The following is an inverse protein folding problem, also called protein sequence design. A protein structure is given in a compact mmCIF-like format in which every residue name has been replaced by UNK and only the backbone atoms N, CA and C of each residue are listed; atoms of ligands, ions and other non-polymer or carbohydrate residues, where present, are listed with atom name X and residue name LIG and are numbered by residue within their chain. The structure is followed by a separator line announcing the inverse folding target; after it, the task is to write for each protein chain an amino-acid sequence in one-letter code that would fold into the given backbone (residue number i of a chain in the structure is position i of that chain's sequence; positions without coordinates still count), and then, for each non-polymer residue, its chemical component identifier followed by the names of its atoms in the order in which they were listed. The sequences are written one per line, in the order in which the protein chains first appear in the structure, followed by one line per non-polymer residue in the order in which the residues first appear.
data_IF_570400717195
#
_entry.id   IF_570400717195
#
_cell.length_a   1.000
_cell.length_b   1.000
_cell.length_c   1.000
_cell.angle_alpha   90.00
_cell.angle_beta   90.00
_cell.angle_gamma   90.00
#
_symmetry.space_group_name_H-M   'P 1'
#
loop_
_entity.id
_entity.type
_entity.pdbx_description
1 polymer ?
#
# COMPACT_ATOMS: atom_id res chain seq x y z
N UNK A 1 48.55 13.89 36.25
CA UNK A 1 46.76 13.35 35.64
C UNK A 1 46.20 12.19 36.45
N UNK A 2 44.82 12.69 36.77
CA UNK A 2 44.05 11.98 37.39
C UNK A 2 42.66 11.90 36.70
N UNK A 3 41.82 11.00 35.99
CA UNK A 3 40.74 11.24 35.62
C UNK A 3 39.90 10.98 36.31
N UNK A 4 38.30 11.62 36.50
CA UNK A 4 37.26 11.11 37.19
C UNK A 4 36.65 10.01 36.93
N UNK A 5 36.48 9.29 37.87
CA UNK A 5 35.86 7.83 37.68
C UNK A 5 34.41 7.80 37.33
N UNK A 6 33.61 7.34 36.26
CA UNK A 6 32.25 7.80 35.72
C UNK A 6 31.28 7.01 36.93
N UNK A 7 30.40 7.36 37.58
CA UNK A 7 29.55 7.28 38.74
C UNK A 7 28.57 6.57 37.33
N UNK A 8 28.61 5.07 37.16
CA UNK A 8 27.93 4.06 36.78
C UNK A 8 26.61 4.04 37.32
N UNK A 9 25.54 4.70 36.99
CA UNK A 9 24.20 4.18 37.04
C UNK A 9 24.06 2.94 37.60
N UNK A 10 23.42 2.69 38.69
CA UNK A 10 23.17 1.15 38.97
C UNK A 10 21.92 0.82 38.26
N UNK A 11 21.98 -0.32 37.74
CA UNK A 11 20.96 -0.94 36.84
C UNK A 11 20.39 -1.87 37.47
N UNK A 12 19.32 -1.91 37.57
CA UNK A 12 18.44 -3.60 37.72
C UNK A 12 18.95 -4.70 37.09
N UNK A 13 19.89 -5.86 37.05
CA UNK A 13 20.00 -7.16 37.05
C UNK A 13 19.12 -8.13 37.37
N UNK A 14 18.96 -8.49 37.53
CA UNK A 14 17.30 -9.23 38.34
C UNK A 14 15.90 -8.55 38.19
N UNK A 15 15.51 -9.45 38.07
CA UNK A 15 13.49 -9.11 38.26
C UNK A 15 13.03 -9.04 39.98
N UNK A 16 13.96 -9.55 40.80
CA UNK A 16 13.64 -9.61 42.04
C UNK A 16 14.80 -8.15 42.51
N UNK A 17 15.65 -7.87 41.95
CA UNK A 17 16.32 -6.58 41.98
C UNK A 17 15.27 -5.98 41.76
N UNK A 18 14.45 -5.75 40.71
CA UNK A 18 13.76 -5.03 40.31
C UNK A 18 12.53 -4.67 41.30
N UNK A 19 11.78 -5.80 41.33
CA UNK A 19 10.39 -5.84 42.65
C UNK A 19 10.75 -5.78 44.17
N UNK A 20 11.98 -5.61 44.64
CA UNK A 20 12.52 -5.21 45.62
C UNK A 20 12.82 -3.87 45.90
N UNK A 21 13.06 -3.13 44.68
CA UNK A 21 12.88 -1.67 44.82
C UNK A 21 11.74 -0.90 44.26
N UNK A 22 10.71 -1.74 43.47
CA UNK A 22 9.73 -1.38 43.29
C UNK A 22 8.88 -1.67 44.37
N UNK A 23 8.99 -2.70 45.27
CA UNK A 23 8.12 -2.81 46.74
C UNK A 23 8.31 -2.05 48.04
N UNK A 24 9.23 -1.37 47.61
CA UNK A 24 10.07 -0.36 49.09
C UNK A 24 9.45 1.07 49.19
N UNK A 25 8.87 1.47 47.24
CA UNK A 25 8.34 2.50 47.03
C UNK A 25 7.01 2.39 46.88
N UNK A 26 5.81 2.58 47.79
CA UNK A 26 3.92 2.81 47.30
C UNK A 26 4.32 4.03 46.46
N UNK A 27 4.11 3.70 45.04
CA UNK A 27 3.69 4.38 44.17
C UNK A 27 1.90 4.77 44.50
N UNK A 28 1.46 6.01 44.31
CA UNK A 28 0.68 6.03 44.86
C UNK A 28 -0.66 5.07 43.56
N UNK A 29 -1.12 4.68 44.04
CA UNK A 29 -1.91 3.98 42.99
C UNK A 29 -2.97 4.79 42.33
N UNK A 30 -2.17 5.27 41.22
CA UNK A 30 -3.83 6.20 40.49
C UNK A 30 -4.48 5.47 39.50
N UNK A 31 -5.98 5.78 40.28
CA UNK A 31 -7.34 4.65 39.90
C UNK A 31 -7.43 4.78 38.14
N UNK A 32 -6.41 5.75 37.75
CA UNK A 32 -6.43 5.63 36.04
C UNK A 32 -5.59 4.82 35.22
N UNK A 33 -5.78 4.09 34.70
CA UNK A 33 -5.50 2.48 34.06
C UNK A 33 -4.57 3.28 32.44
N UNK A 34 -5.01 4.57 32.11
CA UNK A 34 -4.62 4.77 31.48
C UNK A 34 -4.47 6.08 31.38
N UNK A 35 -3.26 6.67 32.22
CA UNK A 35 -2.46 8.27 31.66
C UNK A 35 -1.85 8.37 30.41
N UNK A 36 -2.81 9.51 30.01
CA UNK A 36 -2.36 9.62 29.19
C UNK A 36 -3.22 9.24 27.67
N UNK A 37 -4.35 9.19 27.57
CA UNK A 37 -4.55 8.79 26.52
C UNK A 37 -4.84 10.32 25.84
N UNK A 38 -4.82 10.57 24.20
CA UNK A 38 -5.03 11.54 23.56
C UNK A 38 -6.37 12.61 23.90
N UNK A 39 -7.07 12.27 24.60
CA UNK A 39 -8.66 11.87 25.08
C UNK A 39 -8.18 13.83 26.29
N UNK A 40 -7.20 13.60 26.63
CA UNK A 40 -7.22 14.77 27.43
C UNK A 40 -7.07 16.24 26.62
N UNK A 41 -5.91 16.12 25.38
CA UNK A 41 -6.52 17.69 24.71
C UNK A 41 -7.71 17.60 24.24
N UNK A 42 -8.58 16.55 23.95
CA UNK A 42 -9.85 16.54 23.34
C UNK A 42 -11.04 17.26 24.76
N UNK A 43 -10.56 16.86 25.65
CA UNK A 43 -11.68 17.12 27.04
C UNK A 43 -10.96 18.59 27.64
N UNK A 44 -10.21 19.31 27.17
CA UNK A 44 -9.75 20.19 27.59
C UNK A 44 -10.56 21.55 26.33
N UNK A 45 -10.83 21.01 24.89
CA UNK A 45 -11.16 21.47 24.11
C UNK A 45 -12.82 21.32 24.47
N UNK A 46 -13.75 22.00 24.75
CA UNK A 46 -14.80 22.10 25.59
C UNK A 46 -16.00 21.81 24.88
N UNK A 47 -15.89 20.73 23.99
CA UNK A 47 -16.39 20.64 22.48
C UNK A 47 -17.28 19.45 22.54
N UNK A 48 -19.04 19.99 22.28
CA UNK A 48 -19.71 18.67 22.67
C UNK A 48 -19.54 17.77 21.80
N UNK A 49 -19.73 16.41 21.78
CA UNK A 49 -19.69 15.08 20.92
C UNK A 49 -20.33 15.92 19.70
N UNK A 50 -21.32 16.23 19.53
CA UNK A 50 -22.13 17.01 18.34
C UNK A 50 -21.92 17.92 17.14
N UNK A 51 -20.72 18.90 18.26
CA UNK A 51 -20.19 19.69 17.35
C UNK A 51 -19.27 19.25 16.74
N UNK A 52 -17.89 18.48 17.61
CA UNK A 52 -17.24 17.89 16.84
C UNK A 52 -17.40 16.97 15.83
N UNK A 53 -18.52 16.12 15.42
CA UNK A 53 -19.03 14.97 14.81
C UNK A 53 -19.57 16.00 13.27
N UNK A 54 -20.09 17.06 13.89
CA UNK A 54 -20.64 18.09 12.83
C UNK A 54 -19.50 19.20 12.39
N UNK A 55 -18.44 19.36 12.49
CA UNK A 55 -17.14 20.17 12.26
C UNK A 55 -16.41 19.21 11.63
N UNK A 56 -16.29 17.84 11.57
CA UNK A 56 -15.84 16.47 10.99
C UNK A 56 -16.55 16.46 9.61
N UNK A 57 -17.78 16.53 10.22
CA UNK A 57 -18.91 16.01 8.73
C UNK A 57 -19.10 17.54 7.58
N UNK A 58 -18.68 18.77 8.11
CA UNK A 58 -18.70 19.73 7.35
C UNK A 58 -16.95 19.91 6.44
N UNK A 59 -16.02 19.36 7.36
CA UNK A 59 -14.59 19.53 6.77
C UNK A 59 -14.64 18.57 5.26
N UNK A 60 -15.35 17.38 5.86
CA UNK A 60 -15.36 15.95 4.73
C UNK A 60 -16.12 16.48 3.75
N UNK A 61 -17.23 16.48 4.15
CA UNK A 61 -18.66 17.50 2.98
C UNK A 61 -17.48 18.63 1.82
N UNK A 62 -16.68 19.55 2.59
CA UNK A 62 -16.40 20.58 1.99
C UNK A 62 -14.76 20.32 1.01
N UNK A 63 -14.36 19.48 1.37
CA UNK A 63 -13.34 18.27 0.98
C UNK A 63 -13.57 17.77 -0.22
N UNK A 64 -14.93 16.79 -0.18
CA UNK A 64 -15.93 16.24 -0.91
C UNK A 64 -16.24 17.17 -2.82
N UNK A 65 -16.53 18.17 -2.01
CA UNK A 65 -16.66 18.87 -3.14
C UNK A 65 -15.67 19.95 -4.13
N UNK A 66 -14.35 19.54 -3.38
CA UNK A 66 -13.61 20.09 -3.79
C UNK A 66 -12.73 18.81 -4.76
N UNK A 67 -12.47 17.94 -4.16
CA UNK A 67 -11.97 16.79 -4.77
C UNK A 67 -12.52 15.59 -5.41
N UNK A 68 -14.57 15.50 -5.25
CA UNK A 68 -15.50 14.50 -6.10
C UNK A 68 -15.42 15.24 -7.41
N UNK A 69 -15.71 16.49 -8.11
CA UNK A 69 -16.17 17.03 -8.62
C UNK A 69 -15.22 17.38 -9.80
N UNK A 70 -14.37 16.92 -9.49
CA UNK A 70 -12.95 17.08 -10.89
C UNK A 70 -13.38 16.43 -12.65
N UNK A 71 -13.74 17.29 -13.36
CA UNK A 71 -13.72 16.82 -14.49
C UNK A 71 -12.11 16.13 -14.90
N UNK A 72 -12.60 14.41 -14.84
CA UNK A 72 -11.18 13.66 -14.99
C UNK A 72 -10.74 14.58 -16.48
N UNK A 73 -9.31 14.22 -16.59
CA UNK A 73 -8.85 15.22 -18.07
C UNK A 73 -9.11 14.27 -19.02
N UNK A 74 -9.15 14.97 -20.01
CA UNK A 74 -9.55 15.15 -21.15
C UNK A 74 -8.94 13.69 -22.12
N UNK A 75 -9.11 12.21 -21.89
CA UNK A 75 -8.30 11.46 -22.80
C UNK A 75 -8.72 11.48 -24.08
N UNK A 76 -8.10 11.47 -25.04
CA UNK A 76 -8.20 11.45 -26.06
C UNK A 76 -7.80 9.91 -27.13
N UNK A 77 -9.15 9.41 -27.62
CA UNK A 77 -9.09 8.23 -28.30
C UNK A 77 -8.95 7.98 -29.66
N UNK A 78 -7.76 8.08 -30.02
CA UNK A 78 -7.23 8.24 -31.54
C UNK A 78 -7.47 6.98 -32.71
N UNK A 79 -8.44 7.15 -33.26
CA UNK A 79 -8.14 5.82 -33.84
C UNK A 79 -7.23 5.52 -35.32
N UNK A 80 -7.11 4.65 -35.62
CA UNK A 80 -6.36 4.20 -36.97
C UNK A 80 -6.88 5.21 -38.02
N UNK A 81 -5.48 5.80 -38.84
CA UNK A 81 -5.72 6.58 -39.76
C UNK A 81 -5.99 5.71 -40.85
N UNK A 82 -5.31 4.28 -40.96
CA UNK A 82 -6.06 3.61 -42.58
C UNK A 82 -6.69 2.28 -41.53
N UNK A 83 -7.28 1.39 -40.98
CA UNK A 83 -7.57 0.31 -40.54
C UNK A 83 -7.16 -0.35 -41.56
N UNK A 84 -6.59 -1.88 -41.09
CA UNK A 84 -6.19 -2.98 -42.01
C UNK A 84 -7.98 -3.97 -41.74
N UNK A 85 -8.27 -4.76 -42.52
CA UNK A 85 -9.36 -5.32 -42.97
C UNK A 85 -9.67 -6.36 -42.32
N UNK A 86 -8.76 -6.78 -41.37
CA UNK A 86 -8.81 -7.80 -40.24
C UNK A 86 -8.66 -7.54 -38.56
N UNK A 87 -8.64 -6.47 -38.70
CA UNK A 87 -8.21 -6.16 -37.54
C UNK A 87 -9.80 -5.42 -36.88
N UNK A 88 -10.37 -6.16 -35.87
CA UNK A 88 -11.46 -4.94 -35.09
C UNK A 88 -10.72 -4.37 -34.01
N UNK A 89 -10.66 -3.38 -33.24
CA UNK A 89 -10.58 -2.93 -32.56
C UNK A 89 -11.53 -3.35 -30.75
N UNK A 90 -10.35 -3.34 -30.37
CA UNK A 90 -10.50 -3.99 -28.66
C UNK A 90 -11.12 -6.07 -28.48
N UNK A 91 -10.86 -6.66 -30.05
CA UNK A 91 -10.47 -8.15 -29.96
C UNK A 91 -9.03 -8.45 -30.06
N UNK A 92 -8.76 -8.92 -29.00
CA UNK A 92 -7.20 -10.01 -29.44
C UNK A 92 -7.11 -10.82 -30.39
N UNK A 93 -5.98 -10.91 -31.10
CA UNK A 93 -5.86 -11.41 -32.44
C UNK A 93 -4.04 -12.37 -31.33
N UNK A 94 -4.91 -14.13 -32.06
CA UNK A 94 -3.76 -14.49 -31.88
C UNK A 94 -2.55 -15.12 -32.99
N UNK A 95 -1.46 -15.00 -32.43
CA UNK A 95 -0.55 -15.41 -33.83
C UNK A 95 0.57 -16.49 -33.11
N UNK A 96 0.40 -17.60 -33.69
CA UNK A 96 1.48 -18.44 -34.02
C UNK A 96 2.69 -18.09 -34.15
N UNK A 97 3.55 -17.83 -33.28
CA UNK A 97 5.36 -17.53 -33.21
C UNK A 97 6.28 -18.05 -32.60
N UNK A 98 7.56 -18.15 -32.98
CA UNK A 98 8.84 -18.82 -32.44
C UNK A 98 9.23 -17.69 -31.43
N UNK A 99 9.51 -18.24 -30.31
CA UNK A 99 10.65 -17.64 -29.83
C UNK A 99 12.20 -18.87 -29.70
N UNK A 100 12.99 -18.01 -29.85
CA UNK A 100 14.63 -18.48 -29.84
C UNK A 100 15.27 -18.75 -28.62
N UNK A 101 15.65 -19.83 -28.27
CA UNK A 101 16.31 -19.53 -26.92
C UNK A 101 17.45 -20.61 -27.03
N UNK A 102 18.60 -20.51 -26.28
CA UNK A 102 19.47 -21.32 -26.63
C UNK A 102 19.54 -22.05 -27.99
N UNK A 103 19.57 -21.89 -29.08
CA UNK A 103 19.82 -22.43 -30.43
C UNK A 103 18.87 -23.34 -30.60
N UNK A 104 17.31 -23.01 -29.90
CA UNK A 104 16.35 -24.11 -29.79
C UNK A 104 15.34 -22.67 -30.36
N UNK A 105 14.21 -23.47 -31.20
CA UNK A 105 12.66 -22.17 -31.08
C UNK A 105 11.75 -22.67 -30.46
N UNK A 106 11.37 -22.86 -29.55
CA UNK A 106 9.70 -22.50 -28.78
C UNK A 106 8.54 -22.25 -29.67
N UNK A 107 7.95 -22.81 -30.27
CA UNK A 107 6.33 -22.42 -30.33
C UNK A 107 5.77 -21.60 -29.22
N UNK A 108 5.74 -20.59 -29.87
CA UNK A 108 4.61 -19.94 -28.92
C UNK A 108 3.08 -19.26 -29.45
N UNK A 109 2.61 -18.56 -28.75
CA UNK A 109 0.88 -17.90 -29.04
C UNK A 109 1.32 -16.48 -28.65
N UNK A 110 1.30 -15.39 -29.21
CA UNK A 110 1.35 -13.97 -28.94
C UNK A 110 0.16 -13.42 -28.92
N UNK A 111 -1.09 -13.50 -27.80
CA UNK A 111 -1.69 -12.49 -27.89
C UNK A 111 -1.60 -10.95 -28.19
N UNK A 112 -2.08 -10.29 -29.15
CA UNK A 112 -2.00 -8.94 -29.77
C UNK A 112 -3.33 -8.32 -29.93
N UNK A 113 -2.90 -7.06 -28.87
CA UNK A 113 -4.36 -6.13 -29.04
C UNK A 113 -3.58 -4.99 -29.95
N UNK A 114 -4.66 -4.60 -31.08
CA UNK A 114 -4.87 -3.64 -31.89
C UNK A 114 -3.08 -3.59 -32.22
N UNK A 115 -2.56 -4.74 -32.57
CA UNK A 115 -0.65 -5.38 -32.84
C UNK A 115 0.30 -4.72 -32.18
N UNK A 116 -0.31 -4.45 -30.78
CA UNK A 116 0.69 -5.06 -29.54
C UNK A 116 0.21 -6.10 -29.07
N UNK A 117 1.64 -7.00 -28.79
CA UNK A 117 1.68 -8.18 -28.21
C UNK A 117 1.71 -7.84 -26.71
N UNK A 118 0.61 -8.56 -26.44
CA UNK A 118 0.20 -8.21 -24.53
C UNK A 118 0.81 -9.88 -23.48
N UNK A 119 0.44 -10.35 -24.72
CA UNK A 119 0.92 -12.05 -23.65
C UNK A 119 1.45 -13.16 -24.48
N UNK A 120 2.27 -13.71 -23.82
CA UNK A 120 3.12 -14.99 -24.98
C UNK A 120 2.68 -16.08 -23.89
N UNK A 121 2.22 -17.29 -24.76
CA UNK A 121 1.69 -18.56 -24.06
C UNK A 121 2.27 -19.53 -25.11
N UNK A 122 2.43 -20.70 -24.66
CA UNK A 122 3.31 -21.97 -25.45
C UNK A 122 1.85 -22.40 -26.36
N UNK A 123 2.52 -23.27 -27.37
CA UNK A 123 1.93 -23.03 -28.26
C UNK A 123 1.17 -24.93 -27.96
N UNK A 124 0.12 -24.90 -27.79
CA UNK A 124 -0.19 -26.82 -27.65
C UNK A 124 -0.26 -27.58 -28.84
N UNK A 125 -0.12 -27.07 -30.00
CA UNK A 125 0.09 -27.86 -31.34
C UNK A 125 1.44 -27.87 -31.42
N UNK A 126 2.65 -26.91 -30.67
CA UNK A 126 3.73 -27.56 -31.37
C UNK A 126 4.52 -28.07 -29.88
N UNK A 127 5.41 -29.16 -30.47
CA UNK A 127 6.15 -30.54 -29.67
C UNK A 127 6.76 -30.15 -28.34
N UNK A 128 7.66 -28.53 -28.64
CA UNK A 128 8.56 -28.46 -27.73
C UNK A 128 7.37 -27.58 -26.21
N UNK A 129 6.56 -27.17 -26.76
CA UNK A 129 5.73 -25.94 -25.94
C UNK A 129 4.73 -26.99 -25.05
N UNK A 130 3.46 -27.21 -25.97
CA UNK A 130 2.41 -28.45 -25.47
C UNK A 130 1.38 -27.32 -24.86
N UNK A 131 1.51 -26.08 -24.71
CA UNK A 131 0.65 -24.92 -24.02
C UNK A 131 1.47 -24.45 -22.90
N UNK A 132 3.01 -24.44 -22.61
CA UNK A 132 3.72 -24.21 -21.46
C UNK A 132 5.05 -23.77 -22.34
#
# INVERSE_FOLDING_TARGET
MSKPTESLKAYWRSLEAHSSMVSGAEAPVSHDEFPAAPTAELTQLRVKRRSFVGLLGASTALAGLTTGCLRKPVERIMPFAKRPEDLIPGKPEFYATGFQVGGSVLGVVAESQDGRPIKIEGNPKHAASQGA
#
